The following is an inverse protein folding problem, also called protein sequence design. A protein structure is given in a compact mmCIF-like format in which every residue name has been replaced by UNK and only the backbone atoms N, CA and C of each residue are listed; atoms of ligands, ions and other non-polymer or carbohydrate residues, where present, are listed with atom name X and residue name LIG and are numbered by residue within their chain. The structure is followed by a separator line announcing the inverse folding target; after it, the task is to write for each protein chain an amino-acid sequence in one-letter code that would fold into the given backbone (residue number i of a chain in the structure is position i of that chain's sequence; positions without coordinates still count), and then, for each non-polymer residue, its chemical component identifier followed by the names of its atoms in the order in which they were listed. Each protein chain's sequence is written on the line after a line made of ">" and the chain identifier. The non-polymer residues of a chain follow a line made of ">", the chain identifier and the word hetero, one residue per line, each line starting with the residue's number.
data_IF_839964486661
#
_entry.id   IF_839964486661
#
_cell.length_a   1.000
_cell.length_b   1.000
_cell.length_c   1.000
_cell.angle_alpha   90.00
_cell.angle_beta   90.00
_cell.angle_gamma   90.00
#
_symmetry.space_group_name_H-M   'P 1'
#
loop_
_entity.id
_entity.type
_entity.pdbx_description
1 polymer ?
#
# COMPACT_ATOMS: atom_id res chain seq x y z
N UNK A 1 21.04 43.88 1.51
CA UNK A 1 19.96 43.09 1.18
C UNK A 1 20.34 41.72 0.93
N UNK A 2 20.69 40.93 1.69
CA UNK A 2 20.60 39.63 2.08
C UNK A 2 19.57 38.69 2.16
N UNK A 3 19.51 38.31 0.62
CA UNK A 3 18.11 37.16 0.54
C UNK A 3 19.09 35.76 0.34
N UNK A 4 18.42 35.23 1.28
CA UNK A 4 18.88 33.52 1.53
C UNK A 4 17.60 32.62 1.55
N UNK A 5 16.85 32.60 0.73
CA UNK A 5 15.54 31.76 0.43
C UNK A 5 16.43 30.13 0.80
N UNK A 6 16.16 30.07 1.83
CA UNK A 6 16.04 29.09 2.97
C UNK A 6 14.89 27.86 2.28
N UNK A 7 15.61 26.88 1.24
CA UNK A 7 14.81 26.11 0.74
C UNK A 7 13.08 25.60 1.41
N UNK A 8 11.72 25.80 1.55
CA UNK A 8 10.81 25.45 2.78
C UNK A 8 11.47 24.16 3.01
N UNK A 9 10.86 23.40 3.80
CA UNK A 9 11.16 21.95 4.50
C UNK A 9 10.16 20.92 3.53
N UNK A 10 10.76 19.87 2.67
CA UNK A 10 10.45 19.66 2.02
C UNK A 10 10.31 18.27 2.42
N UNK A 11 9.32 17.78 3.34
CA UNK A 11 8.43 16.65 3.78
C UNK A 11 7.45 16.88 5.39
N UNK A 12 6.38 16.61 4.52
CA UNK A 12 5.34 16.84 5.24
C UNK A 12 5.29 15.41 5.61
N UNK A 13 5.34 14.26 6.90
CA UNK A 13 4.83 13.46 7.29
C UNK A 13 3.68 13.22 7.03
N UNK A 14 3.27 12.06 6.05
CA UNK A 14 1.88 12.17 5.67
C UNK A 14 1.17 11.14 6.88
N UNK A 15 0.43 12.59 7.63
CA UNK A 15 -0.19 11.63 9.02
C UNK A 15 -1.14 10.48 9.01
N UNK A 16 -1.21 9.70 7.73
CA UNK A 16 -2.35 9.13 7.43
C UNK A 16 -1.57 8.08 6.91
N UNK A 17 -0.59 7.68 6.90
CA UNK A 17 -0.82 6.24 6.78
C UNK A 17 -0.70 5.23 7.24
N UNK A 18 -2.12 4.84 7.24
CA UNK A 18 -2.63 2.93 7.87
C UNK A 18 -1.45 2.32 7.22
N UNK A 19 -0.91 1.69 8.24
CA UNK A 19 0.39 0.84 8.17
C UNK A 19 -0.23 -0.49 7.26
N UNK A 20 0.23 -0.38 6.40
CA UNK A 20 -0.71 -2.18 5.42
C UNK A 20 0.16 -3.14 6.19
N UNK A 21 -0.36 -3.61 7.32
CA UNK A 21 0.33 -4.31 8.20
C UNK A 21 0.38 -6.12 7.53
N UNK A 22 1.90 -6.74 7.81
CA UNK A 22 1.60 -8.05 7.00
C UNK A 22 0.74 -8.42 7.27
N UNK A 23 -0.45 -8.99 8.09
CA UNK A 23 -1.23 -9.70 8.19
C UNK A 23 -2.57 -8.98 6.87
N UNK A 24 -2.79 -7.73 6.93
CA UNK A 24 -3.37 -7.44 5.59
C UNK A 24 -3.00 -8.09 3.80
N UNK A 25 -1.66 -8.23 4.05
CA UNK A 25 -0.43 -8.05 2.73
C UNK A 25 -0.79 -9.71 2.86
N UNK A 26 -1.01 -10.74 3.82
CA UNK A 26 -1.23 -11.71 3.70
C UNK A 26 -2.40 -12.60 3.05
N UNK A 27 -3.88 -11.84 3.61
CA UNK A 27 -4.71 -12.11 3.18
C UNK A 27 -5.01 -11.40 2.00
N UNK A 28 -4.25 -10.44 1.35
CA UNK A 28 -4.31 -9.86 0.40
C UNK A 28 -4.20 -11.14 -1.39
N UNK A 29 -2.90 -11.66 -0.37
CA UNK A 29 -1.88 -13.16 -1.23
C UNK A 29 -3.71 -14.14 -1.66
N UNK A 30 -3.97 -14.57 -0.08
CA UNK A 30 -4.60 -15.34 -0.07
C UNK A 30 -5.95 -15.40 -0.76
N UNK A 31 -6.63 -14.43 -1.11
CA UNK A 31 -7.53 -13.74 -1.96
C UNK A 31 -6.98 -14.05 -3.28
N UNK A 32 -6.00 -13.84 -3.32
CA UNK A 32 -5.63 -13.94 -5.17
C UNK A 32 -4.86 -14.78 -5.60
N UNK A 33 -4.85 -16.23 -4.48
CA UNK A 33 -4.37 -17.53 -4.89
C UNK A 33 -5.97 -17.71 -4.77
N UNK A 34 -6.55 -17.25 -4.11
CA UNK A 34 -8.15 -18.16 -4.31
C UNK A 34 -9.10 -17.69 -5.89
N UNK A 35 -8.68 -16.33 -5.97
CA UNK A 35 -9.42 -15.84 -7.29
C UNK A 35 -8.38 -14.52 -7.62
N UNK A 36 -7.11 -15.23 -8.54
CA UNK A 36 -6.72 -14.27 -9.04
C UNK A 36 -7.15 -12.79 -10.52
N UNK A 37 -8.83 -13.23 -10.49
CA UNK A 37 -9.09 -12.17 -11.73
C UNK A 37 -9.85 -10.87 -10.51
N UNK A 38 -9.81 -10.77 -9.47
CA UNK A 38 -10.02 -10.06 -8.35
C UNK A 38 -9.51 -8.83 -8.71
N UNK A 39 -10.07 -7.69 -8.72
CA UNK A 39 -9.69 -6.08 -9.23
C UNK A 39 -9.24 -5.93 -7.84
N UNK A 40 -8.20 -4.61 -8.00
CA UNK A 40 -8.07 -3.74 -6.60
C UNK A 40 -8.74 -3.07 -5.79
N UNK A 41 -10.00 -2.57 -6.19
CA UNK A 41 -10.94 -2.00 -6.06
C UNK A 41 -11.74 -3.64 -4.87
N UNK A 42 -12.19 -4.65 -5.42
CA UNK A 42 -12.68 -5.85 -4.91
C UNK A 42 -11.85 -6.01 -3.48
N UNK A 43 -10.49 -5.95 -3.75
CA UNK A 43 -9.46 -6.37 -2.71
C UNK A 43 -9.88 -5.67 -1.64
N UNK A 44 -9.59 -4.17 -1.84
CA UNK A 44 -10.16 -2.91 -0.69
C UNK A 44 -11.34 -3.52 -0.44
N UNK A 45 -12.54 -3.54 -0.80
CA UNK A 45 -13.86 -3.68 -0.21
C UNK A 45 -13.86 -5.25 1.01
N UNK A 46 -13.21 -6.27 0.35
CA UNK A 46 -12.76 -7.29 0.88
C UNK A 46 -12.12 -7.21 2.11
N UNK A 47 -11.14 -6.36 2.22
CA UNK A 47 -9.95 -6.06 3.51
C UNK A 47 -10.60 -4.60 4.25
N UNK A 48 -11.68 -3.81 3.97
CA UNK A 48 -12.35 -3.26 4.47
C UNK A 48 -12.81 -3.88 5.45
N UNK A 49 -13.66 -4.72 4.88
CA UNK A 49 -14.90 -5.59 5.16
C UNK A 49 -14.04 -6.31 6.50
N UNK A 50 -13.15 -7.47 6.43
CA UNK A 50 -12.55 -8.21 7.38
C UNK A 50 -11.38 -7.36 8.54
N UNK A 51 -10.88 -6.43 7.95
CA UNK A 51 -10.28 -5.28 9.04
C UNK A 51 -10.30 -4.34 9.91
N UNK A 52 -11.55 -4.11 8.38
CA UNK A 52 -11.71 -2.49 9.14
C UNK A 52 -11.45 -1.36 9.02
N UNK A 53 -10.06 -1.43 7.86
CA UNK A 53 -9.06 -0.42 7.47
C UNK A 53 -9.27 -0.23 5.87
N UNK A 54 -9.49 1.15 5.64
CA UNK A 54 -9.08 1.35 4.49
C UNK A 54 -8.17 1.79 3.91
N UNK A 55 -7.30 0.90 2.93
CA UNK A 55 -6.44 1.16 2.11
C UNK A 55 -6.50 1.09 0.53
N UNK A 56 -5.55 2.43 0.17
CA UNK A 56 -6.11 2.75 -0.78
C UNK A 56 -5.29 1.72 -1.80
N UNK A 57 -6.24 1.64 -3.57
CA UNK A 57 -5.64 1.00 -4.50
C UNK A 57 -4.43 1.03 -4.87
N UNK A 58 -3.38 2.23 -4.69
CA UNK A 58 -2.38 2.24 -4.77
C UNK A 58 -1.47 1.24 -3.90
N UNK A 59 -1.77 1.60 -2.44
CA UNK A 59 -0.94 0.98 -1.59
C UNK A 59 -0.82 -0.59 -1.51
N UNK A 60 -2.05 -1.44 -2.29
CA UNK A 60 -2.28 -2.61 -2.13
C UNK A 60 -1.52 -2.93 -3.63
N UNK A 61 -1.22 -2.49 -4.69
CA UNK A 61 -0.73 -2.53 -5.66
C UNK A 61 0.85 -2.43 -5.41
N UNK A 62 0.94 -0.88 -4.80
CA UNK A 62 2.49 -1.24 -3.93
C UNK A 62 3.16 -1.96 -3.40
N UNK A 63 1.90 -3.45 -2.56
CA UNK A 63 2.76 -4.02 -1.54
C UNK A 63 2.97 -5.43 -2.54
N UNK A 64 1.98 -5.63 -3.48
CA UNK A 64 2.03 -6.71 -4.31
C UNK A 64 3.09 -6.88 -5.42
N UNK A 65 3.36 -5.80 -5.83
CA UNK A 65 4.46 -5.23 -6.93
C UNK A 65 5.22 -5.33 -5.94
N UNK A 66 5.81 -5.19 -4.95
CA UNK A 66 6.69 -5.58 -3.75
C UNK A 66 7.41 -6.64 -3.51
N UNK A 67 6.56 -7.25 -3.47
CA UNK A 67 6.34 -8.97 -3.41
C UNK A 67 6.65 -9.93 -4.41
N UNK A 68 5.93 -9.34 -5.31
CA UNK A 68 6.68 -9.89 -7.17
C UNK A 68 8.09 -9.86 -7.46
N UNK A 69 8.23 -8.59 -6.95
CA UNK A 69 10.27 -8.06 -7.51
C UNK A 69 10.86 -8.98 -6.35
N UNK A 70 10.50 -8.86 -5.02
CA UNK A 70 11.16 -10.27 -3.70
C UNK A 70 11.38 -11.46 -4.64
N UNK A 71 10.38 -12.00 -5.47
CA UNK A 71 10.37 -13.32 -5.93
C UNK A 71 11.74 -13.48 -7.01
N UNK A 72 11.95 -12.53 -7.78
CA UNK A 72 12.37 -12.22 -8.87
C UNK A 72 14.41 -11.89 -8.83
N UNK A 73 14.49 -12.13 -7.34
CA UNK A 73 16.25 -11.75 -7.51
C UNK A 73 16.63 -13.55 -7.48
N UNK A 74 17.15 -13.61 -8.68
CA UNK A 74 17.94 -14.68 -8.65
C UNK A 74 19.53 -13.96 -9.12
#
# INVERSE_FOLDING_TARGET
>A
KSGDPSPPPRGGARANCVKCTNKIVAALEDYLEEDCTLTLVQLRDKIMDRFQVDVSTSTICAKLCEKLITLKQI
#
